data_IF_938159459043
#
_entry.id   IF_938159459043
#
_cell.length_a   1.000
_cell.length_b   1.000
_cell.length_c   1.000
_cell.angle_alpha   90.00
_cell.angle_beta   90.00
_cell.angle_gamma   90.00
#
_symmetry.space_group_name_H-M   'P 1'
#
loop_
_entity.id
_entity.type
_entity.pdbx_description
1 polymer ?
#
# COMPACT_ATOMS: atom_id res chain seq x y z
N UNK A 1 -21.54 -3.03 -15.64
CA UNK A 1 -20.77 -1.74 -15.91
C UNK A 1 -20.16 -1.26 -14.94
N UNK A 2 -19.13 -0.39 -15.16
CA UNK A 2 -18.07 0.17 -14.16
C UNK A 2 -19.28 1.34 -13.32
N UNK A 3 -19.02 1.59 -12.12
CA UNK A 3 -19.42 2.85 -11.81
C UNK A 3 -18.79 4.02 -11.87
N UNK A 4 -19.89 4.69 -11.94
CA UNK A 4 -19.40 6.43 -12.40
C UNK A 4 -18.27 6.86 -11.19
N UNK A 5 -17.25 7.53 -11.55
CA UNK A 5 -16.31 8.06 -10.90
C UNK A 5 -16.82 9.27 -9.67
N UNK A 6 -17.95 9.93 -9.94
CA UNK A 6 -18.47 10.65 -8.80
C UNK A 6 -19.06 10.11 -7.66
N UNK A 7 -19.92 8.99 -8.33
CA UNK A 7 -20.44 8.21 -7.27
C UNK A 7 -19.65 7.67 -6.46
N UNK A 8 -18.50 6.79 -6.98
CA UNK A 8 -17.39 6.37 -5.94
C UNK A 8 -16.68 7.10 -5.24
N UNK A 9 -16.63 8.43 -5.42
CA UNK A 9 -16.21 9.77 -4.77
C UNK A 9 -17.08 9.92 -3.87
N UNK A 10 -17.81 10.35 -3.70
CA UNK A 10 -19.01 10.50 -2.80
C UNK A 10 -19.22 9.61 -1.57
N UNK A 11 -19.13 8.09 -2.14
CA UNK A 11 -19.27 6.85 -0.82
C UNK A 11 -17.71 7.03 -0.58
N UNK A 12 -16.92 7.56 -0.95
CA UNK A 12 -15.07 7.56 -0.16
C UNK A 12 -15.33 8.80 1.07
N UNK A 13 -16.41 10.21 0.29
CA UNK A 13 -16.49 11.13 1.04
C UNK A 13 -17.58 10.58 2.64
N UNK A 14 -18.63 10.38 1.98
CA UNK A 14 -19.12 9.79 3.28
C UNK A 14 -18.76 8.64 4.01
N UNK A 15 -17.64 7.68 3.50
CA UNK A 15 -16.75 6.98 4.54
C UNK A 15 -16.12 7.45 5.17
N UNK A 16 -15.25 8.39 5.06
CA UNK A 16 -13.95 9.39 5.52
C UNK A 16 -14.62 10.29 6.88
N UNK A 17 -15.64 10.52 6.58
CA UNK A 17 -16.57 11.32 7.82
C UNK A 17 -17.17 10.42 8.30
N UNK A 18 -17.30 9.18 8.16
CA UNK A 18 -18.70 8.32 9.39
C UNK A 18 -17.79 7.78 10.22
N UNK A 19 -18.25 7.97 11.90
CA UNK A 19 -17.80 7.79 12.99
C UNK A 19 -16.89 6.28 13.10
N UNK A 20 -16.95 5.25 12.33
CA UNK A 20 -16.10 4.08 12.55
C UNK A 20 -14.92 4.19 11.78
N UNK A 21 -14.66 4.85 10.88
CA UNK A 21 -13.38 5.45 9.99
C UNK A 21 -12.27 6.23 11.09
N UNK A 22 -11.50 5.78 11.62
CA UNK A 22 -10.52 5.65 12.66
C UNK A 22 -9.29 6.85 12.16
N UNK A 23 -9.04 6.36 10.98
CA UNK A 23 -7.85 6.84 10.24
C UNK A 23 -7.45 8.30 9.97
N UNK A 24 -6.94 8.91 11.33
CA UNK A 24 -7.16 10.37 11.62
C UNK A 24 -6.42 11.10 10.45
N UNK A 25 -5.15 10.33 10.26
CA UNK A 25 -4.21 10.89 9.01
C UNK A 25 -5.24 11.53 7.15
N UNK A 26 -5.57 10.16 6.98
CA UNK A 26 -6.95 10.16 5.83
C UNK A 26 -8.09 11.29 6.06
N UNK A 27 -8.38 11.64 6.81
CA UNK A 27 -9.77 12.30 7.36
C UNK A 27 -8.95 14.29 7.28
N UNK A 28 -7.64 14.50 7.68
CA UNK A 28 -6.66 15.39 7.82
C UNK A 28 -6.40 15.48 6.06
N UNK A 29 -6.21 14.18 5.37
CA UNK A 29 -5.92 14.48 4.11
C UNK A 29 -7.27 15.19 2.60
N UNK A 30 -8.16 14.29 3.74
CA UNK A 30 -9.35 14.64 2.68
C UNK A 30 -9.94 16.35 3.19
N UNK A 31 -9.70 16.55 4.39
CA UNK A 31 -10.33 18.08 4.57
C UNK A 31 -9.34 19.24 3.90
N UNK A 32 -8.33 18.82 3.87
CA UNK A 32 -7.33 19.76 3.24
C UNK A 32 -7.40 20.14 1.59
N UNK A 33 -7.92 19.13 0.94
CA UNK A 33 -7.70 18.62 -0.20
C UNK A 33 -6.85 17.93 -0.61
N UNK A 34 -6.04 17.58 -0.13
CA UNK A 34 -4.77 16.96 -0.26
C UNK A 34 -4.90 15.19 -0.60
N UNK A 35 -5.93 14.75 -1.07
CA UNK A 35 -6.69 13.36 -1.65
C UNK A 35 -6.62 13.45 -3.14
N UNK A 36 -5.64 12.93 -3.51
CA UNK A 36 -5.85 12.28 -4.85
C UNK A 36 -7.00 11.05 -5.04
N UNK A 37 -7.64 10.40 -5.40
CA UNK A 37 -8.28 9.67 -6.25
C UNK A 37 -8.33 9.32 -7.18
N UNK A 38 -8.31 7.71 -7.13
CA UNK A 38 -8.93 7.23 -8.74
C UNK A 38 -9.23 6.15 -8.73
N UNK A 39 -10.12 5.60 -9.54
CA UNK A 39 -11.01 4.31 -9.88
C UNK A 39 -10.57 3.50 -10.90
N UNK A 40 -10.71 2.37 -10.45
CA UNK A 40 -10.40 1.25 -11.59
C UNK A 40 -11.20 -0.34 -11.47
N UNK A 41 -11.37 -1.05 -13.22
CA UNK A 41 -12.49 -2.15 -12.93
C UNK A 41 -12.08 -3.06 -11.91
N UNK A 42 -11.16 -3.93 -11.24
CA UNK A 42 -11.12 -5.07 -10.83
C UNK A 42 -9.79 -4.69 -9.91
N UNK A 43 -9.86 -4.81 -8.61
CA UNK A 43 -8.00 -5.54 -7.75
C UNK A 43 -7.57 -6.66 -8.01
N UNK A 44 -6.51 -7.31 -8.66
CA UNK A 44 -6.06 -8.18 -8.91
C UNK A 44 -6.06 -8.19 -10.61
N UNK A 45 -6.49 -7.46 -11.19
CA UNK A 45 -6.65 -7.06 -12.47
C UNK A 45 -4.99 -6.54 -13.22
N UNK A 46 -4.44 -7.32 -14.34
CA UNK A 46 -3.64 -7.08 -14.52
C UNK A 46 -3.68 -5.25 -15.51
N UNK A 47 -4.85 -4.98 -16.07
CA UNK A 47 -4.89 -3.73 -16.56
C UNK A 47 -5.47 -2.64 -15.97
N UNK A 48 -6.27 -3.02 -14.45
CA UNK A 48 -6.50 -1.91 -13.44
C UNK A 48 -5.02 -2.30 -12.80
N UNK A 49 -4.22 -2.61 -12.50
CA UNK A 49 -2.67 -2.81 -12.12
C UNK A 49 -1.69 -1.75 -12.99
N UNK A 50 -2.26 -1.59 -14.66
CA UNK A 50 -0.91 -0.73 -14.98
C UNK A 50 -1.68 0.27 -14.89
N UNK A 51 -2.91 0.89 -15.23
CA UNK A 51 -3.43 1.62 -14.44
C UNK A 51 -3.23 2.43 -13.50
N UNK A 52 -3.02 1.94 -12.30
CA UNK A 52 -2.73 2.20 -10.95
C UNK A 52 -1.41 2.64 -10.74
N UNK A 53 -0.38 1.92 -11.71
CA UNK A 53 0.93 1.95 -11.82
C UNK A 53 0.89 3.53 -12.40
N UNK A 54 0.50 3.53 -13.43
CA UNK A 54 0.76 5.15 -13.85
C UNK A 54 0.62 6.38 -13.16
N UNK A 55 -0.68 6.08 -13.05
CA UNK A 55 -1.59 7.40 -12.06
C UNK A 55 -0.71 7.20 -10.31
N UNK A 56 -0.12 6.34 -9.79
CA UNK A 56 0.81 6.15 -8.76
C UNK A 56 1.98 6.71 -8.96
N UNK A 57 3.03 6.41 -10.28
CA UNK A 57 4.07 7.01 -10.75
C UNK A 57 3.94 8.44 -10.84
N UNK A 58 3.19 9.02 -11.05
CA UNK A 58 3.53 10.47 -11.13
C UNK A 58 2.58 10.84 -9.68
N UNK A 59 2.55 10.36 -9.31
CA UNK A 59 1.88 10.90 -8.01
C UNK A 59 3.31 11.05 -7.00
N UNK A 60 3.61 9.76 -7.01
CA UNK A 60 5.45 9.42 -6.32
C UNK A 60 6.08 10.48 -7.22
N UNK A 61 6.63 10.91 -7.97
CA UNK A 61 7.53 11.88 -8.89
C UNK A 61 6.82 13.08 -8.73
N UNK A 62 5.50 13.20 -8.12
CA UNK A 62 5.06 14.94 -7.74
C UNK A 62 5.03 15.23 -6.04
N UNK A 63 5.84 13.90 -5.35
CA UNK A 63 5.97 13.79 -4.29
C UNK A 63 6.93 14.81 -3.23
N UNK A 64 8.18 15.01 -3.94
CA UNK A 64 9.35 15.35 -3.43
C UNK A 64 8.98 16.80 -3.44
N UNK A 65 9.35 17.58 -2.18
CA UNK A 65 9.61 18.98 -1.82
C UNK A 65 7.73 19.03 -1.63
N UNK A 66 7.21 18.34 -1.34
CA UNK A 66 5.68 18.57 -0.27
C UNK A 66 5.41 18.13 0.66
N UNK A 67 6.31 17.11 1.09
CA UNK A 67 6.59 16.33 2.61
C UNK A 67 6.91 16.77 3.63
N UNK A 68 5.90 16.85 4.43
CA UNK A 68 6.37 18.00 6.14
C UNK A 68 5.81 17.49 6.72
N UNK A 69 6.38 17.82 8.39
CA UNK A 69 5.64 17.55 9.80
C UNK A 69 4.37 17.65 9.74
N UNK A 70 3.62 18.71 8.43
CA UNK A 70 2.30 19.04 8.93
C UNK A 70 1.35 18.57 7.18
N UNK A 71 2.37 17.76 6.28
CA UNK A 71 1.45 17.35 4.98
C UNK A 71 0.54 16.44 5.40
N UNK A 72 -0.60 15.83 4.85
CA UNK A 72 -1.30 14.60 5.11
C UNK A 72 -1.61 14.61 3.51
N UNK A 73 -0.78 14.06 2.77
CA UNK A 73 -1.17 13.96 1.00
C UNK A 73 -1.47 12.48 0.94
N UNK A 74 -2.34 11.86 0.68
CA UNK A 74 -2.91 10.47 0.36
C UNK A 74 -3.48 9.98 -1.13
N UNK A 75 -2.95 9.00 -1.12
CA UNK A 75 -3.46 8.38 -2.73
C UNK A 75 -4.46 7.39 -2.60
N UNK A 76 -5.86 7.47 -2.97
CA UNK A 76 -6.42 6.24 -2.97
C UNK A 76 -7.06 5.78 -3.97
N UNK A 77 -6.68 4.51 -4.05
CA UNK A 77 -7.26 3.80 -5.63
C UNK A 77 -8.58 3.19 -4.73
N UNK A 78 -9.47 3.31 -5.66
CA UNK A 78 -10.73 1.89 -4.92
C UNK A 78 -11.12 1.52 -6.68
N UNK A 79 -12.11 -0.19 -6.59
CA UNK A 79 -12.42 -0.90 -7.72
C UNK A 79 -13.57 -0.90 -7.79
N UNK A 80 -13.88 -1.28 -8.64
CA UNK A 80 -15.78 -2.25 -8.88
C UNK A 80 -15.48 -3.54 -8.44
N UNK A 81 -14.44 -4.06 -8.26
CA UNK A 81 -14.74 -5.41 -8.37
C UNK A 81 -13.02 -5.83 -7.84
N UNK A 82 -13.01 -7.21 -7.07
CA UNK A 82 -13.81 -8.77 -7.69
C UNK A 82 -14.97 -8.39 -6.19
N UNK A 83 -16.16 -9.32 -6.66
CA UNK A 83 -17.23 -9.15 -6.06
C UNK A 83 -17.05 -9.11 -4.29
N UNK A 84 -18.12 -9.59 -3.42
CA UNK A 84 -17.53 -10.00 -1.95
C UNK A 84 -16.76 -10.81 -1.85
N UNK A 85 -15.53 -10.45 -0.95
CA UNK A 85 -14.90 -11.73 -0.67
C UNK A 85 -14.67 -11.02 0.58
N UNK A 86 -14.26 -12.75 1.47
CA UNK A 86 -12.93 -13.01 2.68
C UNK A 86 -12.36 -12.12 3.04
N UNK A 87 -11.49 -12.04 4.57
CA UNK A 87 -10.52 -11.43 4.76
C UNK A 87 -9.33 -11.98 3.62
N UNK A 88 -9.55 -13.68 4.04
CA UNK A 88 -8.38 -14.30 3.23
C UNK A 88 -7.75 -13.77 1.70
N UNK A 89 -9.36 -13.69 1.14
CA UNK A 89 -9.24 -13.48 -0.66
C UNK A 89 -9.16 -12.43 -0.71
N UNK A 90 -9.33 -11.46 -0.31
CA UNK A 90 -9.29 -10.20 0.19
C UNK A 90 -7.93 -9.77 0.14
N UNK A 91 -7.03 -10.38 1.11
CA UNK A 91 -5.80 -10.45 1.31
C UNK A 91 -4.64 -10.84 0.08
N UNK A 92 -5.01 -12.16 -0.61
CA UNK A 92 -4.58 -12.58 -1.72
C UNK A 92 -4.29 -12.03 -2.93
N UNK A 93 -5.52 -10.94 -3.00
CA UNK A 93 -6.31 -10.67 -4.08
C UNK A 93 -5.40 -9.01 -4.04
N UNK A 94 -5.70 -8.68 -3.19
CA UNK A 94 -3.93 -7.36 -2.51
C UNK A 94 -3.18 -7.54 -2.96
N UNK A 95 -2.80 -8.34 -2.50
CA UNK A 95 -1.07 -8.42 -2.92
C UNK A 95 -0.77 -9.20 -4.16
N UNK A 96 -1.56 -10.29 -5.19
CA UNK A 96 -1.34 -10.35 -6.36
C UNK A 96 -1.55 -8.92 -6.85
N UNK A 97 -2.34 -8.08 -6.79
CA UNK A 97 -2.59 -6.78 -7.17
C UNK A 97 -0.98 -6.22 -6.98
N UNK A 98 -0.69 -5.72 -5.51
CA UNK A 98 0.97 -5.44 -5.65
C UNK A 98 1.70 -5.59 -6.47
N UNK A 99 1.53 -6.93 -6.29
CA UNK A 99 2.87 -7.90 -7.44
C UNK A 99 2.54 -7.20 -8.78
N UNK A 100 1.43 -7.35 -9.38
CA UNK A 100 1.27 -7.10 -10.55
C UNK A 100 2.07 -5.32 -10.88
N UNK A 101 1.48 -4.62 -9.85
CA UNK A 101 2.35 -3.31 -9.94
C UNK A 101 3.70 -2.85 -10.13
N UNK A 102 4.28 -4.00 -9.14
CA UNK A 102 5.44 -3.76 -8.98
C UNK A 102 6.44 -4.54 -10.04
N UNK A 103 5.77 -5.24 -10.54
CA UNK A 103 6.07 -6.09 -12.12
C UNK A 103 6.56 -5.19 -12.62
N UNK A 104 5.71 -3.94 -13.09
CA UNK A 104 5.70 -3.14 -13.81
C UNK A 104 6.99 -2.20 -13.98
N UNK A 105 6.49 -1.63 -12.25
CA UNK A 105 7.85 -0.25 -12.21
C UNK A 105 9.42 -1.03 -11.82
N UNK A 106 9.36 -2.28 -11.84
CA UNK A 106 10.66 -2.69 -11.27
C UNK A 106 11.98 -2.77 -12.36
N UNK A 107 11.63 -2.81 -13.24
CA UNK A 107 12.37 -2.55 -14.99
C UNK A 107 12.86 -1.39 -15.10
N UNK A 108 12.01 -0.10 -14.35
CA UNK A 108 12.88 1.26 -14.51
C UNK A 108 13.22 1.81 -13.01
N UNK A 109 12.48 1.04 -12.26
CA UNK A 109 12.66 2.15 -10.51
C UNK A 109 13.36 0.91 -9.42
N UNK A 110 14.14 1.91 -8.69
CA UNK A 110 14.87 0.59 -7.65
C UNK A 110 14.13 1.04 -6.14
N UNK A 111 15.18 1.12 -5.04
CA UNK A 111 14.39 1.40 -3.99
C UNK A 111 14.59 2.55 -3.11
N UNK A 112 13.74 3.25 -2.43
CA UNK A 112 13.99 4.50 -1.71
C UNK A 112 14.85 4.33 -0.87
N UNK A 113 16.04 5.02 -1.08
CA UNK A 113 17.39 4.87 0.24
C UNK A 113 16.51 4.88 1.81
N UNK A 114 17.26 4.16 2.56
CA UNK A 114 16.77 4.14 3.84
C UNK A 114 15.52 2.80 4.17
N UNK A 115 14.76 2.78 3.06
CA UNK A 115 13.95 1.71 2.75
C UNK A 115 13.93 0.15 2.34
N UNK A 116 13.32 -0.81 2.97
CA UNK A 116 13.23 -1.95 2.04
C UNK A 116 12.37 -2.51 1.71
N UNK A 117 12.76 -3.57 0.91
CA UNK A 117 11.81 -3.61 -0.14
C UNK A 117 11.43 -5.37 0.45
N UNK A 118 12.14 -6.20 1.04
CA UNK A 118 11.78 -7.19 1.98
C UNK A 118 10.69 -6.98 3.08
N UNK A 119 9.77 -7.65 2.96
CA UNK A 119 8.62 -7.47 4.05
C UNK A 119 8.90 -7.99 5.08
N UNK A 120 9.59 -8.60 4.98
CA UNK A 120 9.89 -9.22 6.78
C UNK A 120 11.11 -7.93 7.48
N UNK A 121 11.18 -7.42 7.33
CA UNK A 121 12.25 -6.21 7.50
C UNK A 121 11.08 -5.04 8.59
N UNK A 122 11.55 -4.51 9.54
CA UNK A 122 10.77 -3.32 9.98
C UNK A 122 10.47 -1.68 8.71
N UNK A 123 11.44 -1.97 8.11
CA UNK A 123 11.29 -0.62 7.26
C UNK A 123 11.06 -1.09 6.00
N UNK A 124 10.07 -2.02 5.81
CA UNK A 124 9.48 -2.28 4.49
C UNK A 124 8.72 -1.30 4.15
N UNK A 125 8.61 -0.81 2.66
CA UNK A 125 7.97 -0.22 1.92
C UNK A 125 7.08 -1.03 1.21
N UNK A 126 6.10 -0.95 0.26
CA UNK A 126 5.41 -0.98 -0.72
C UNK A 126 6.51 0.25 -2.18
N UNK A 127 7.25 0.29 -3.24
CA UNK A 127 7.87 0.96 -3.94
C UNK A 127 7.04 0.89 -5.22
N UNK A 128 7.11 2.44 -5.39
CA UNK A 128 6.31 2.68 -6.83
C UNK A 128 7.63 3.72 -7.16
N UNK A 129 8.31 4.37 -8.37
CA UNK A 129 8.92 5.36 -8.93
C UNK A 129 9.99 5.24 -8.22
N UNK A 130 10.52 4.43 -7.12
CA UNK A 130 11.61 4.71 -6.55
C UNK A 130 11.41 5.17 -4.93
N UNK A 131 10.13 5.45 -4.57
CA UNK A 131 9.50 5.98 -3.82
C UNK A 131 8.80 4.56 -2.81
N UNK A 132 9.26 4.79 -1.23
CA UNK A 132 8.47 3.50 -0.91
C UNK A 132 7.50 4.59 -0.22
N UNK A 133 6.16 3.59 0.08
CA UNK A 133 5.04 3.36 0.43
C UNK A 133 4.57 2.43 1.68
N UNK A 134 3.28 2.92 2.29
CA UNK A 134 2.43 2.09 3.31
C UNK A 134 1.44 2.13 2.60
N UNK A 135 0.70 1.05 2.41
CA UNK A 135 -0.69 0.58 2.08
C UNK A 135 -1.43 0.14 2.86
N UNK A 136 -2.97 0.73 3.03
CA UNK A 136 -3.75 0.76 4.15
C UNK A 136 -4.58 -0.07 3.23
N UNK A 137 -5.04 -1.21 2.95
CA UNK A 137 -6.44 -1.68 2.39
C UNK A 137 -7.86 -1.72 3.00
N UNK A 138 -8.33 -1.67 2.24
CA UNK A 138 -9.98 -1.57 3.01
C UNK A 138 -11.20 -2.17 2.18
N UNK A 139 -11.85 -3.06 2.52
CA UNK A 139 -12.72 -4.29 1.75
C UNK A 139 -13.93 -3.99 1.90
N UNK A 140 -15.28 -4.67 2.17
CA UNK A 140 -17.10 -4.68 2.43
C UNK A 140 -16.46 -5.93 4.16
N UNK A 141 -15.78 -6.72 3.11
CA UNK A 141 -15.48 -8.16 4.51
C UNK A 141 -14.88 -7.44 5.42
N UNK A 142 -14.20 -6.37 5.48
CA UNK A 142 -13.50 -6.69 6.90
C UNK A 142 -13.86 -6.84 8.42
N UNK A 143 -13.25 -7.75 9.26
CA UNK A 143 -13.29 -7.25 10.51
C UNK A 143 -13.54 -6.26 11.27
N UNK A 144 -12.85 -5.45 10.95
CA UNK A 144 -12.69 -4.04 11.00
C UNK A 144 -13.60 -2.68 10.52
N UNK A 145 -14.24 -2.20 11.52
CA UNK A 145 -15.18 -1.30 11.09
C UNK A 145 -14.50 0.12 10.45
N UNK A 146 -13.54 0.40 10.55
CA UNK A 146 -12.81 1.60 9.97
C UNK A 146 -12.06 1.36 8.48
N UNK A 147 -12.18 -0.21 8.61
CA UNK A 147 -12.13 -0.71 7.19
C UNK A 147 -12.91 -1.60 6.31
N UNK A 148 -14.11 -1.20 6.76
CA UNK A 148 -15.53 -1.89 5.81
C UNK A 148 -15.99 -1.00 4.71
N UNK A 149 -14.76 -0.25 3.62
CA UNK A 149 -15.46 0.70 2.88
C UNK A 149 -16.23 -0.51 1.39
N UNK A 150 -17.62 0.00 0.96
CA UNK A 150 -18.59 -0.52 0.65
C UNK A 150 -17.69 -1.09 -0.88
N UNK A 151 -16.25 -1.04 -0.89
CA UNK A 151 -15.98 -1.54 -2.13
C UNK A 151 -14.21 -1.56 -1.29
N UNK A 152 -13.18 -2.70 -2.42
CA UNK A 152 -12.22 -2.57 -2.62
C UNK A 152 -11.40 -1.28 -2.66
N UNK A 153 -10.19 -1.07 -1.69
CA UNK A 153 -9.91 0.13 -1.96
C UNK A 153 -8.83 0.14 -1.00
N UNK A 154 -7.52 0.71 -1.68
CA UNK A 154 -6.06 1.42 -0.79
C UNK A 154 -5.70 2.97 -0.80
N UNK A 155 -5.78 2.93 0.18
CA UNK A 155 -5.20 4.03 0.72
C UNK A 155 -3.42 4.13 1.13
N UNK A 156 -2.94 4.75 0.37
CA UNK A 156 -1.76 4.89 -0.24
C UNK A 156 -1.05 6.12 0.48
N UNK A 157 0.52 5.92 1.37
CA UNK A 157 0.41 7.18 1.64
C UNK A 157 1.82 6.88 2.27
N UNK A 158 2.86 7.56 2.15
CA UNK A 158 4.70 8.31 1.75
C UNK A 158 4.73 7.31 3.08
N UNK A 159 5.53 6.60 3.42
CA UNK A 159 6.29 6.34 4.65
C UNK A 159 7.31 7.66 5.10
N UNK A 160 7.99 8.75 4.27
CA UNK A 160 8.78 9.74 4.53
C UNK A 160 7.94 10.46 4.86
N UNK A 161 6.54 10.88 4.31
CA UNK A 161 5.13 11.10 5.59
C UNK A 161 5.24 10.64 7.01
N UNK A 162 5.27 9.54 7.53
CA UNK A 162 5.37 9.17 8.93
C UNK A 162 6.26 9.61 9.68
N UNK A 163 7.99 9.44 8.80
CA UNK A 163 8.65 9.86 9.75
C UNK A 163 9.08 11.43 9.21
N UNK A 164 8.22 12.44 9.00
CA UNK A 164 8.50 13.66 9.24
C UNK A 164 7.36 14.31 10.37
N UNK A 165 6.62 13.43 10.48
CA UNK A 165 5.18 13.74 12.05
C UNK A 165 6.32 13.65 12.95
N UNK A 166 7.46 13.16 13.22
CA UNK A 166 8.07 12.56 14.18
C UNK A 166 7.06 12.38 15.56
N UNK A 167 7.42 13.45 16.73
CA UNK A 167 6.73 12.77 17.35
C UNK A 167 4.95 12.95 17.61
N UNK A 168 4.70 14.09 16.64
CA UNK A 168 3.03 13.74 16.54
C UNK A 168 2.64 12.86 15.95
N UNK A 169 3.70 12.18 15.03
CA UNK A 169 2.98 10.42 15.06
C UNK A 169 2.42 9.82 15.80
N UNK A 170 2.90 9.96 17.28
CA UNK A 170 2.71 9.21 18.21
C UNK A 170 1.40 10.11 19.24
N UNK A 171 1.31 10.79 18.94
CA UNK A 171 -0.09 11.87 19.33
C UNK A 171 -1.42 10.92 18.58
N UNK A 172 -1.01 11.53 17.31
CA UNK A 172 -1.72 10.79 16.22
C UNK A 172 -2.34 9.50 16.42
N UNK A 173 -1.05 8.43 16.37
CA UNK A 173 -1.40 7.15 16.75
C UNK A 173 -1.99 6.29 18.03
N UNK A 174 -1.91 7.55 19.32
CA UNK A 174 -3.20 7.15 20.43
C UNK A 174 -4.30 7.50 20.44
N UNK A 175 -4.57 8.43 19.28
CA UNK A 175 -6.51 8.84 18.88
C UNK A 175 -6.83 7.95 18.07
N UNK A 176 -5.55 7.26 17.61
CA UNK A 176 -6.12 6.48 16.35
C UNK A 176 -6.93 4.97 17.26
N UNK A 177 -6.13 5.05 18.18
CA UNK A 177 -5.99 3.74 19.16
C UNK A 177 -7.59 3.88 19.51
N UNK A 178 -7.71 5.11 20.19
CA UNK A 178 -9.04 5.35 21.21
C UNK A 178 -10.20 5.20 20.53
N UNK A 179 -10.37 5.50 19.18
CA UNK A 179 -10.52 5.21 18.52
C UNK A 179 -11.09 4.18 17.77
N UNK A 180 -10.36 3.27 17.31
CA UNK A 180 -10.41 1.81 17.50
C UNK A 180 -10.78 1.31 18.31
N UNK A 181 -10.82 1.31 19.55
CA UNK A 181 -11.45 0.69 20.96
C UNK A 181 -12.49 1.14 21.10
N UNK A 182 -13.03 2.59 20.64
CA UNK A 182 -14.33 3.04 20.75
C UNK A 182 -15.30 2.54 19.42
N UNK A 183 -14.67 2.31 18.82
CA UNK A 183 -15.35 1.52 17.53
C UNK A 183 -15.41 0.48 17.26
N UNK A 184 -14.91 -0.48 17.82
CA UNK A 184 -14.50 -2.31 17.67
C UNK A 184 -14.53 -2.83 18.70
N UNK A 185 -14.36 -2.44 19.84
CA UNK A 185 -13.92 -2.90 21.22
C UNK A 185 -12.09 -3.26 21.24
N UNK A 186 -11.94 -2.60 20.80
CA UNK A 186 -10.03 -3.05 20.96
C UNK A 186 -9.42 -2.91 19.83
N UNK A 187 -8.25 -2.14 20.08
CA UNK A 187 -6.86 -2.11 19.33
C UNK A 187 -6.84 -2.66 17.87
N UNK A 188 -6.32 -2.72 16.40
CA UNK A 188 -6.40 -3.65 15.82
C UNK A 188 -5.07 -4.81 16.55
N UNK A 189 -5.18 -5.86 16.07
CA UNK A 189 -4.22 -6.46 16.59
C UNK A 189 -3.06 -6.71 15.76
N UNK A 190 -3.08 -6.87 14.64
CA UNK A 190 -2.09 -6.43 13.66
C UNK A 190 -1.16 -5.47 14.24
N UNK A 191 -1.36 -4.46 14.69
CA UNK A 191 -0.67 -3.07 14.83
C UNK A 191 -0.16 -3.46 16.74
N UNK A 192 -0.78 -4.12 17.49
CA UNK A 192 0.13 -4.70 18.68
C UNK A 192 0.80 -5.46 18.59
N UNK A 193 0.81 -6.60 17.46
CA UNK A 193 1.74 -7.85 17.83
C UNK A 193 3.37 -7.81 16.87
N UNK A 194 2.51 -6.39 15.58
CA UNK A 194 4.08 -6.36 14.48
C UNK A 194 4.09 -5.33 14.18
N UNK A 195 3.60 -3.91 14.73
CA UNK A 195 3.72 -2.50 14.34
C UNK A 195 4.80 -2.40 13.46
N UNK A 196 6.23 -2.18 14.46
CA UNK A 196 7.01 -2.13 13.85
C UNK A 196 8.23 -3.03 13.70
N UNK A 197 7.54 -4.02 13.98
CA UNK A 197 8.58 -5.81 13.31
C UNK A 197 8.21 -6.01 11.44
N UNK A 198 7.03 -5.63 11.61
CA UNK A 198 6.56 -6.79 10.08
C UNK A 198 5.70 -5.78 9.01
N UNK A 199 5.73 -4.69 9.32
CA UNK A 199 4.75 -3.76 8.56
C UNK A 199 4.03 -3.98 7.38
N UNK A 200 4.42 -5.23 6.78
CA UNK A 200 3.57 -6.11 5.36
C UNK A 200 2.09 -7.01 6.11
N UNK A 201 1.99 -7.31 7.24
CA UNK A 201 0.78 -7.81 8.26
C UNK A 201 0.08 -6.67 8.10
N UNK A 202 0.10 -5.39 8.01
CA UNK A 202 -0.69 -4.13 8.50
C UNK A 202 -1.69 -3.99 7.16
N UNK A 203 -1.55 -4.67 5.69
CA UNK A 203 -1.81 -3.68 4.57
C UNK A 203 -3.26 -4.36 4.47
N UNK A 204 -3.59 -6.06 4.71
CA UNK A 204 -4.57 -6.01 3.76
C UNK A 204 -5.62 -5.68 5.55
N UNK A 205 -5.50 -5.68 6.30
CA UNK A 205 -6.05 -5.26 7.85
C UNK A 205 -6.53 -6.44 8.40
N UNK A 206 -6.20 -7.52 8.17
CA UNK A 206 -6.37 -8.70 8.93
C UNK A 206 -5.84 -9.43 10.04
N UNK A 207 -6.13 -9.93 11.20
CA UNK A 207 -4.71 -10.33 11.87
C UNK A 207 -4.25 -11.77 10.96
N UNK A 208 -3.50 -11.44 10.88
CA UNK A 208 -2.22 -12.69 10.41
C UNK A 208 -1.98 -13.99 11.27
N UNK A 209 -1.54 -14.68 11.09
CA UNK A 209 -1.38 -16.14 12.00
C UNK A 209 0.13 -15.89 12.32
N UNK A 210 0.65 -16.38 13.28
CA UNK A 210 2.34 -16.42 13.46
C UNK A 210 3.34 -16.98 12.20
N UNK A 211 2.73 -17.75 11.64
CA UNK A 211 3.37 -18.43 10.18
C UNK A 211 3.35 -17.83 8.81
N UNK A 212 2.47 -16.48 9.28
CA UNK A 212 1.97 -15.89 7.97
C UNK A 212 3.20 -15.48 7.60
N UNK A 213 3.37 -15.58 5.93
CA UNK A 213 4.62 -15.10 5.10
C UNK A 213 3.85 -14.04 3.51
N UNK A 214 4.61 -13.53 3.69
CA UNK A 214 4.18 -12.51 2.80
C UNK A 214 4.50 -12.93 1.45
N UNK A 215 3.45 -13.04 0.75
CA UNK A 215 3.46 -13.82 -0.66
C UNK A 215 3.74 -12.69 -2.00
N UNK A 216 4.26 -11.25 -1.52
CA UNK A 216 5.05 -10.11 -2.16
C UNK A 216 6.29 -10.66 -2.42
N UNK A 217 6.84 -10.62 -3.31
CA UNK A 217 8.48 -11.10 -4.30
C UNK A 217 8.98 -9.94 -5.18
N UNK A 218 9.62 -8.81 -4.28
CA UNK A 218 10.66 -8.07 -5.08
C UNK A 218 11.50 -8.87 -6.34
N UNK A 219 11.85 -8.08 -7.08
CA UNK A 219 12.36 -8.49 -8.50
C UNK A 219 13.22 -7.04 -8.96
N UNK A 220 14.40 -7.78 -8.50
CA UNK A 220 15.57 -6.79 -9.09
C UNK A 220 15.75 -6.90 -10.52
N UNK A 221 15.72 -5.91 -11.86
CA UNK A 221 16.50 -6.31 -12.99
C UNK A 221 17.97 -6.90 -12.93
N UNK A 222 18.98 -6.66 -12.10
CA UNK A 222 19.91 -6.76 -11.52
C UNK A 222 20.28 -8.49 -11.68
N UNK A 223 19.17 -9.27 -11.45
CA UNK A 223 19.37 -10.93 -11.45
C UNK A 223 19.29 -11.68 -12.41
N UNK A 224 18.30 -10.92 -13.17
CA UNK A 224 17.96 -11.32 -14.82
C UNK A 224 18.70 -11.44 -15.73
N UNK A 225 19.75 -11.24 -15.94
CA UNK A 225 20.96 -11.50 -17.09
C UNK A 225 22.25 -12.08 -16.77
N UNK A 226 21.62 -13.21 -15.59
CA UNK A 226 23.13 -14.18 -15.37
C UNK A 226 22.47 -15.15 -15.46
N UNK A 227 22.00 -15.46 -17.00
CA UNK A 227 22.41 -16.99 -17.42
C UNK A 227 22.73 -17.39 -18.42
N UNK A 228 23.72 -17.35 -19.40
CA UNK A 228 23.71 -17.83 -20.76
C UNK A 228 24.83 -17.03 -21.55
N UNK A 229 25.86 -16.85 -21.35
CA UNK A 229 27.08 -19.00 -22.03
C UNK A 229 27.96 -18.58 -21.54
N UNK A 230 28.46 -19.31 -21.30
CA UNK A 230 30.39 -19.82 -21.36
C UNK A 230 30.47 -20.43 -22.59
N UNK A 231 31.01 -19.77 -23.70
CA UNK A 231 32.02 -20.22 -24.98
C UNK A 231 32.89 -19.36 -25.01
N UNK A 232 33.75 -20.29 -24.53
CA UNK A 232 35.47 -20.04 -24.07
C UNK A 232 36.49 -19.37 -25.05
N UNK A 233 37.16 -18.70 -24.63
CA UNK A 233 38.74 -18.44 -25.47
C UNK A 233 39.65 -18.03 -24.12
N UNK A 234 40.28 -19.31 -24.23
CA UNK A 234 41.80 -19.15 -24.44
C UNK A 234 42.15 -20.98 -25.08
N UNK A 235 43.06 -20.90 -25.95
CA UNK A 235 44.36 -19.96 -26.18
C UNK A 235 45.50 -20.49 -25.57
N UNK A 236 45.79 -21.61 -26.83
CA UNK A 236 46.81 -21.99 -27.08
C UNK A 236 48.32 -21.40 -26.86
N UNK A 237 49.05 -21.93 -26.00
CA UNK A 237 50.71 -21.19 -25.89
C UNK A 237 51.19 -22.48 -25.37
N UNK A 238 51.85 -23.42 -26.54
CA UNK A 238 52.77 -24.53 -26.80
C UNK A 238 53.99 -23.30 -27.17
N UNK A 239 54.90 -22.74 -26.59
CA UNK A 239 56.65 -22.54 -26.76
C UNK A 239 57.43 -22.00 -26.11
#
# INVERSE_FOLDING_TARGET
>A
MSTPRGEVRAELDRFLHSTEFSCLGARAAFKRGSLTHRHYPVLGGAESARQHHEDLLDYALALPGKLSGTSFLTFVATFDGPGPMDELEFERTLWRHLQLVHDIDSPDHGVQPGASADPTQPNFGFHVGGHAFFVAAMHPGSSRASRRFPRPALAITSNQQFMALGEKFVSLQERIRAREMANNGSINPSFTHYEYAQPARHFSGRLTEPDWQCPFRFRNHTEGQATSDPETYYGDASL
#
